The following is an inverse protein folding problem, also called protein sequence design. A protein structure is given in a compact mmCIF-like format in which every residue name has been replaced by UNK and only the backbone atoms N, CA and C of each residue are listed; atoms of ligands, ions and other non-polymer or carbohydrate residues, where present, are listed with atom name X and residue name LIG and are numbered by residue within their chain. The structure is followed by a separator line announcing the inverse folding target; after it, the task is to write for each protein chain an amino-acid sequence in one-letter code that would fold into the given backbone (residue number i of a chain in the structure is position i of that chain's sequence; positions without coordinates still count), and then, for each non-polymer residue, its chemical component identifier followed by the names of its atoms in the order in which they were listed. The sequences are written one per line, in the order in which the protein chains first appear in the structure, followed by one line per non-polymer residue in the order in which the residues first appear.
data_IF_845750124181
#
_entry.id   IF_845750124181
#
_cell.length_a   1.000
_cell.length_b   1.000
_cell.length_c   1.000
_cell.angle_alpha   90.00
_cell.angle_beta   90.00
_cell.angle_gamma   90.00
#
_symmetry.space_group_name_H-M   'P 1'
#
loop_
_entity.id
_entity.type
_entity.pdbx_description
1 polymer ?
#
# COMPACT_ATOMS: atom_id res chain seq x y z
N UNK A 1 -6.93 -15.56 14.66
CA UNK A 1 -5.23 -16.34 14.00
C UNK A 1 -6.50 -16.66 12.40
N UNK A 2 -7.30 -17.13 12.55
CA UNK A 2 -7.99 -16.85 10.77
C UNK A 2 -7.72 -15.99 10.13
N UNK A 3 -7.92 -14.90 10.50
CA UNK A 3 -8.46 -13.42 9.90
C UNK A 3 -7.02 -13.00 9.24
N UNK A 4 -5.86 -13.18 10.23
CA UNK A 4 -4.22 -13.07 9.95
C UNK A 4 -3.38 -13.81 8.79
N UNK A 5 -4.25 -15.39 8.66
CA UNK A 5 -4.09 -15.95 7.62
C UNK A 5 -4.84 -15.74 6.20
N UNK A 6 -6.14 -15.20 6.49
CA UNK A 6 -7.15 -14.97 5.41
C UNK A 6 -6.22 -13.86 4.68
N UNK A 7 -5.70 -12.72 5.46
CA UNK A 7 -5.08 -11.69 5.14
C UNK A 7 -3.71 -11.75 4.27
N UNK A 8 -3.07 -12.89 5.08
CA UNK A 8 -1.93 -13.22 4.35
C UNK A 8 -2.09 -13.76 3.00
N UNK A 9 -3.01 -14.66 3.00
CA UNK A 9 -2.88 -15.20 1.44
C UNK A 9 -3.84 -14.52 0.20
N UNK A 10 -5.12 -13.17 0.98
CA UNK A 10 -5.24 -12.48 -0.10
C UNK A 10 -3.97 -11.77 -0.35
N UNK A 11 -3.38 -11.35 0.38
CA UNK A 11 -1.76 -10.41 0.27
C UNK A 11 -1.12 -11.11 -1.06
N UNK A 12 -0.65 -12.51 -0.77
CA UNK A 12 0.60 -13.52 -1.46
C UNK A 12 -0.41 -13.65 -3.29
N UNK A 13 -1.88 -13.52 -2.94
CA UNK A 13 -2.11 -13.89 -4.42
C UNK A 13 -2.70 -12.31 -5.18
N UNK A 14 -2.69 -10.81 -4.54
CA UNK A 14 -2.66 -9.61 -5.02
C UNK A 14 -1.35 -8.96 -5.42
N UNK A 15 -0.06 -9.39 -4.89
CA UNK A 15 1.47 -9.62 -5.25
C UNK A 15 1.47 -9.92 -6.62
N UNK A 16 1.00 -11.18 -6.43
CA UNK A 16 1.16 -12.24 -7.79
C UNK A 16 0.53 -11.32 -8.75
N UNK A 17 -0.53 -11.44 -8.75
CA UNK A 17 -1.37 -10.78 -9.30
C UNK A 17 -0.49 -9.67 -10.45
N UNK A 18 -0.58 -8.48 -9.35
CA UNK A 18 0.17 -7.58 -9.76
C UNK A 18 1.91 -7.72 -10.08
N UNK A 19 2.54 -8.33 -10.19
CA UNK A 19 3.67 -9.26 -10.47
C UNK A 19 3.53 -9.39 -11.62
N UNK A 20 2.46 -10.49 -12.31
CA UNK A 20 1.89 -10.94 -13.76
C UNK A 20 1.96 -9.36 -14.47
N UNK A 21 1.22 -8.71 -13.74
CA UNK A 21 1.42 -7.04 -14.34
C UNK A 21 2.27 -6.43 -15.43
N UNK A 22 3.02 -6.21 -14.02
CA UNK A 22 4.46 -5.25 -13.76
C UNK A 22 5.07 -5.84 -12.40
N UNK A 23 6.33 -6.60 -13.05
CA UNK A 23 7.23 -7.49 -12.01
C UNK A 23 7.98 -6.33 -11.17
N UNK A 24 8.19 -5.35 -11.44
CA UNK A 24 9.17 -4.15 -10.39
C UNK A 24 7.92 -3.54 -9.74
N UNK A 25 6.97 -3.22 -9.92
CA UNK A 25 6.35 -2.61 -8.99
C UNK A 25 5.51 -4.25 -7.78
N UNK A 26 5.13 -5.01 -8.80
CA UNK A 26 5.05 -6.36 -7.35
C UNK A 26 5.91 -6.81 -7.16
N UNK A 27 7.27 -6.72 -7.13
CA UNK A 27 8.59 -6.38 -6.04
C UNK A 27 8.20 -5.59 -5.33
N UNK A 28 8.20 -4.27 -5.53
CA UNK A 28 8.24 -3.07 -4.78
C UNK A 28 7.18 -3.00 -3.49
N UNK A 29 6.57 -3.34 -4.08
CA UNK A 29 5.15 -3.60 -2.93
C UNK A 29 5.58 -4.95 -2.01
N UNK A 30 6.22 -5.86 -2.81
CA UNK A 30 6.44 -7.32 -1.54
C UNK A 30 7.70 -6.77 -0.92
N UNK A 31 8.92 -6.05 -1.27
CA UNK A 31 9.38 -5.93 -0.48
C UNK A 31 9.27 -4.75 0.49
N UNK A 32 8.12 -4.26 0.85
CA UNK A 32 7.38 -3.39 1.57
C UNK A 32 7.12 -3.77 2.60
N UNK A 33 5.46 -4.42 1.87
CA UNK A 33 4.47 -4.67 2.66
C UNK A 33 4.53 -6.67 3.36
N UNK A 34 5.24 -7.03 2.66
CA UNK A 34 5.67 -8.50 3.29
C UNK A 34 6.06 -8.60 4.78
N UNK A 35 7.28 -7.89 5.29
CA UNK A 35 8.19 -7.75 6.18
C UNK A 35 6.89 -7.47 7.56
N UNK A 36 6.47 -6.26 6.96
CA UNK A 36 5.38 -5.83 7.86
C UNK A 36 4.58 -6.76 8.45
N UNK A 37 3.60 -7.64 7.01
CA UNK A 37 2.50 -8.36 7.39
C UNK A 37 2.62 -9.26 8.30
N UNK A 38 4.30 -10.15 8.00
CA UNK A 38 4.98 -11.23 9.01
C UNK A 38 5.43 -10.64 10.49
N UNK A 39 5.57 -9.42 10.60
CA UNK A 39 5.77 -9.03 11.91
C UNK A 39 4.48 -9.02 12.79
N UNK A 40 3.74 -8.52 12.34
CA UNK A 40 1.69 -8.47 13.00
C UNK A 40 1.57 -9.20 13.89
N UNK A 41 1.16 -9.05 15.22
CA UNK A 41 0.93 -10.40 15.85
C UNK A 41 -0.41 -9.26 16.80
N UNK A 42 -1.39 -10.52 16.67
CA UNK A 42 -2.82 -10.30 17.87
C UNK A 42 -2.26 -9.71 19.47
N UNK A 43 -1.07 -9.93 19.77
CA UNK A 43 -0.38 -10.23 21.19
C UNK A 43 0.40 -9.09 21.76
N UNK A 44 1.03 -7.87 20.85
CA UNK A 44 1.81 -7.08 20.64
C UNK A 44 1.69 -5.92 21.11
N UNK A 45 2.91 -4.97 20.70
CA UNK A 45 2.84 -3.66 20.84
C UNK A 45 1.76 -2.52 19.89
N UNK A 46 0.41 -2.58 19.98
CA UNK A 46 -0.13 -1.83 18.75
C UNK A 46 -0.16 -0.60 17.57
N UNK A 47 0.20 0.22 19.07
CA UNK A 47 0.26 1.23 18.10
C UNK A 47 1.52 1.44 17.22
N UNK A 48 2.75 0.90 17.50
CA UNK A 48 3.72 1.19 16.63
C UNK A 48 3.54 0.04 14.70
N UNK A 49 3.16 -0.76 14.95
CA UNK A 49 2.39 -2.19 14.39
C UNK A 49 1.58 -1.19 13.22
N UNK A 50 0.21 -0.48 14.42
CA UNK A 50 -0.68 0.33 13.47
C UNK A 50 0.06 1.24 12.21
N UNK A 51 1.05 1.96 13.25
CA UNK A 51 1.47 2.97 12.15
C UNK A 51 2.59 2.63 11.23
N UNK A 52 3.22 1.51 11.09
CA UNK A 52 3.87 0.39 10.17
C UNK A 52 3.01 0.28 9.33
N UNK A 53 1.71 -0.47 9.61
CA UNK A 53 0.91 -0.45 8.52
C UNK A 53 0.22 0.39 7.61
N UNK A 54 0.11 1.54 8.06
CA UNK A 54 -0.66 2.54 7.23
C UNK A 54 0.54 2.93 7.04
N UNK A 55 1.72 3.11 7.15
CA UNK A 55 3.44 3.59 5.97
C UNK A 55 3.47 3.06 5.14
N UNK A 56 3.10 1.84 5.21
CA UNK A 56 3.76 0.79 4.23
C UNK A 56 1.89 0.35 3.84
N UNK A 57 1.01 0.68 3.40
CA UNK A 57 -0.17 0.54 3.11
C UNK A 57 0.22 1.31 1.73
N UNK A 58 -0.54 1.00 0.37
CA UNK A 58 -0.33 1.26 -0.98
C UNK A 58 -0.37 2.36 -1.23
N UNK A 59 -1.17 3.46 -0.34
CA UNK A 59 -0.86 5.01 -0.77
C UNK A 59 0.17 5.54 0.26
N UNK A 60 0.52 4.99 1.27
CA UNK A 60 2.04 5.30 1.93
C UNK A 60 3.56 4.77 1.25
N UNK A 61 3.06 4.02 0.66
CA UNK A 61 4.42 3.56 -0.11
C UNK A 61 4.53 3.97 -1.83
N UNK A 62 3.53 4.68 -2.29
CA UNK A 62 3.16 5.38 -3.59
C UNK A 62 3.96 6.96 -3.45
N UNK A 63 3.28 7.63 -1.68
CA UNK A 63 3.75 8.70 -1.46
C UNK A 63 5.37 8.61 -0.81
N UNK A 64 5.53 8.17 -0.40
CA UNK A 64 7.22 7.48 -0.42
C UNK A 64 7.82 8.02 -1.20
N UNK A 65 7.44 6.88 -2.42
CA UNK A 65 7.73 6.80 -3.68
C UNK A 65 8.25 8.03 -4.73
N UNK A 66 7.51 9.04 -4.64
CA UNK A 66 7.10 10.59 -4.93
C UNK A 66 8.18 10.77 -4.29
N UNK A 67 8.52 11.04 -3.14
CA UNK A 67 9.55 11.33 -2.36
C UNK A 67 11.15 10.73 -3.06
N UNK A 68 10.86 9.87 -2.59
CA UNK A 68 12.05 9.16 -3.05
C UNK A 68 12.72 9.39 -4.46
N UNK A 69 12.01 9.54 -5.65
CA UNK A 69 11.92 9.42 -7.26
C UNK A 69 12.11 10.97 -7.04
N UNK A 70 11.79 11.99 -6.43
CA UNK A 70 11.88 13.20 -6.54
C UNK A 70 13.55 14.05 -5.69
N UNK A 71 13.73 13.23 -4.79
CA UNK A 71 15.31 13.58 -4.47
C UNK A 71 16.52 12.45 -5.15
N UNK A 72 16.19 11.17 -5.92
CA UNK A 72 16.95 11.26 -7.08
C UNK A 72 16.87 12.17 -7.95
N UNK A 73 15.86 12.76 -8.50
CA UNK A 73 16.25 14.19 -9.14
C UNK A 73 16.71 15.13 -9.15
N UNK A 74 17.11 15.45 -7.70
CA UNK A 74 17.96 16.78 -6.94
C UNK A 74 16.87 17.75 -6.88
N UNK A 75 15.54 17.29 -7.08
CA UNK A 75 14.94 18.38 -7.34
C UNK A 75 13.71 18.05 -5.76
N UNK A 76 14.34 18.57 -4.52
CA UNK A 76 13.60 17.72 -3.52
C UNK A 76 11.93 18.58 -3.55
N UNK A 77 11.15 17.58 -2.78
CA UNK A 77 9.34 18.17 -2.80
C UNK A 77 9.48 19.05 -1.58
N UNK A 78 8.77 20.28 -1.23
CA UNK A 78 7.91 20.20 -0.14
C UNK A 78 6.99 19.22 0.33
N UNK A 79 6.41 19.48 1.15
CA UNK A 79 5.40 18.65 2.28
C UNK A 79 4.33 18.69 1.55
N UNK A 80 3.59 19.93 1.31
CA UNK A 80 2.36 19.92 0.14
C UNK A 80 2.92 20.07 -1.20
N UNK A 81 3.84 20.14 -1.65
CA UNK A 81 3.51 20.16 -3.22
C UNK A 81 3.58 18.12 -3.15
N UNK A 82 3.90 17.93 -2.30
CA UNK A 82 3.96 16.14 -2.54
C UNK A 82 2.81 15.62 -2.44
N UNK A 83 2.02 16.34 -1.35
CA UNK A 83 0.65 16.11 -1.07
C UNK A 83 -0.26 15.99 -2.37
N UNK A 84 0.27 17.21 -2.70
CA UNK A 84 -0.80 18.01 -4.25
C UNK A 84 -0.29 16.91 -4.82
N UNK A 85 1.00 16.66 -5.98
CA UNK A 85 0.97 15.88 -6.43
C UNK A 85 0.70 14.18 -6.30
N UNK A 86 0.70 13.41 -5.23
CA UNK A 86 0.07 12.42 -4.51
C UNK A 86 -1.48 12.09 -4.91
N UNK A 87 -2.38 13.65 -4.73
CA UNK A 87 -3.80 13.53 -5.43
C UNK A 87 -3.84 13.90 -6.49
N UNK A 88 -3.02 14.52 -7.18
CA UNK A 88 -2.95 14.53 -8.93
C UNK A 88 -2.69 13.44 -9.30
N UNK A 89 -1.92 12.49 -8.87
CA UNK A 89 -1.47 10.85 -9.49
C UNK A 89 -3.21 10.11 -9.22
N UNK A 90 -3.32 10.49 -7.66
CA UNK A 90 -4.77 9.81 -7.59
C UNK A 90 -5.71 10.24 -8.70
N UNK A 91 -5.80 10.97 -8.97
CA UNK A 91 -7.15 11.65 -9.64
C UNK A 91 -7.28 11.20 -10.87
N UNK A 92 -5.82 11.25 -11.61
CA UNK A 92 -5.38 10.56 -12.99
C UNK A 92 -6.14 9.11 -13.02
N UNK A 93 -5.59 8.22 -12.31
CA UNK A 93 -5.93 7.21 -12.18
C UNK A 93 -6.99 6.91 -12.24
N UNK A 94 -8.07 7.93 -11.48
CA UNK A 94 -9.77 7.66 -11.09
C UNK A 94 -10.13 7.85 -12.79
N UNK A 95 -9.54 9.31 -13.50
CA UNK A 95 -10.08 9.61 -15.16
C UNK A 95 -9.62 8.43 -15.42
N UNK A 96 -8.63 8.14 -15.73
CA UNK A 96 -8.11 6.87 -16.93
C UNK A 96 -8.98 5.74 -16.87
N UNK A 97 -9.35 5.49 -15.42
CA UNK A 97 -10.23 4.39 -15.53
C UNK A 97 -11.53 4.35 -15.93
N UNK A 98 -12.14 5.63 -15.39
CA UNK A 98 -13.73 6.10 -16.15
C UNK A 98 -13.57 6.03 -17.81
N UNK A 99 -12.22 7.08 -18.00
CA UNK A 99 -12.37 6.91 -19.75
C UNK A 99 -12.16 6.04 -20.21
N UNK A 100 -10.75 4.78 -19.96
CA UNK A 100 -10.42 4.08 -21.05
C UNK A 100 -10.65 2.46 -20.14
N UNK A 101 -11.58 2.65 -19.47
CA UNK A 101 -12.18 1.46 -18.61
C UNK A 101 -11.19 0.61 -18.50
N UNK A 102 -10.08 1.08 -18.21
CA UNK A 102 -8.23 0.48 -17.64
C UNK A 102 -8.46 0.13 -16.51
N UNK A 103 -8.53 -1.13 -16.63
CA UNK A 103 -8.46 -1.87 -15.12
C UNK A 103 -7.48 -1.59 -14.10
N UNK A 104 -6.53 -0.60 -14.75
CA UNK A 104 -5.11 -0.89 -14.02
C UNK A 104 -4.51 -0.73 -12.30
N UNK A 105 -5.19 -0.13 -12.01
CA UNK A 105 -5.25 0.12 -10.45
C UNK A 105 -6.22 0.59 -9.34
N UNK A 106 -6.75 1.96 -9.99
CA UNK A 106 -7.17 2.82 -8.88
C UNK A 106 -8.02 3.13 -7.73
N UNK A 107 -9.23 2.29 -7.96
CA UNK A 107 -10.00 1.12 -6.95
C UNK A 107 -9.31 0.22 -6.02
N UNK A 108 -8.40 -0.36 -7.10
CA UNK A 108 -7.34 -1.50 -6.59
C UNK A 108 -5.77 -1.65 -6.17
N UNK A 109 -6.00 0.21 -5.00
CA UNK A 109 -6.46 -0.65 -3.44
C UNK A 109 -7.01 0.69 -2.76
N UNK A 110 -7.80 1.01 -2.94
CA UNK A 110 -8.52 2.49 -2.02
C UNK A 110 -8.43 1.77 -0.20
N UNK A 111 -8.43 0.54 -0.25
CA UNK A 111 -8.86 -0.09 1.56
C UNK A 111 -9.03 -1.09 0.77
N UNK A 112 -8.37 -2.16 0.31
CA UNK A 112 -8.46 -3.12 0.07
C UNK A 112 -7.51 -4.41 0.74
N UNK A 113 -8.29 -4.34 1.85
CA UNK A 113 -8.51 -6.18 2.96
C UNK A 113 -7.16 -6.50 3.65
N UNK A 114 -5.79 -7.05 3.05
CA UNK A 114 -4.94 -7.43 3.85
C UNK A 114 -4.45 -6.54 4.81
N UNK A 115 -3.92 -5.14 4.59
CA UNK A 115 -3.36 -4.28 5.22
C UNK A 115 -4.16 -3.72 5.99
N UNK A 116 -5.92 -3.07 6.40
CA UNK A 116 -7.19 -3.38 6.97
C UNK A 116 -7.36 -4.35 7.68
N UNK A 117 -7.36 -5.81 7.39
CA UNK A 117 -7.59 -6.61 8.32
C UNK A 117 -6.61 -7.19 9.14
N UNK A 118 -5.30 -6.45 8.67
CA UNK A 118 -4.49 -6.47 9.67
C UNK A 118 -4.21 -5.80 10.52
N UNK A 119 -4.56 -4.54 9.90
CA UNK A 119 -5.00 -3.52 11.27
C UNK A 119 -5.90 -3.89 12.28
N UNK A 120 -7.13 -4.31 11.89
CA UNK A 120 -8.22 -4.32 12.93
C UNK A 120 -7.91 -5.51 13.53
N UNK A 121 -7.02 -6.56 13.33
CA UNK A 121 -6.18 -7.51 14.11
C UNK A 121 -5.52 -7.07 14.63
N UNK A 122 -5.13 -5.79 14.45
CA UNK A 122 -4.19 -5.17 15.95
C UNK A 122 -4.82 -4.73 16.51
N UNK A 123 -5.59 -3.67 16.26
CA UNK A 123 -6.43 -2.24 16.69
C UNK A 123 -8.05 -2.81 17.56
N UNK A 124 -8.48 -4.14 16.95
CA UNK A 124 -9.53 -4.70 17.64
C UNK A 124 -10.11 -5.82 18.66
N UNK A 125 -8.80 -6.87 18.12
CA UNK A 125 -8.70 -8.19 18.49
C UNK A 125 -8.03 -8.30 19.73
N UNK A 126 -8.65 -8.89 20.36
CA UNK A 126 -7.91 -9.47 21.91
C UNK A 126 -7.20 -10.64 21.80
#
# INVERSE_FOLDING_TARGET
RALKLLALLYLALQLGCIALLNFSLGFLLAATMVPVAAAVRPTGPRLPLAVLLVLVAPAGTLLLGLFAQRELLEAPLGALEGWQLFLRAVAEGLLDHHLYGSLVFPAAALGVYPCWLLLWNVLFWK
#
